data_IF_460605488268
#
_entry.id   IF_460605488268
#
_cell.length_a   1.000
_cell.length_b   1.000
_cell.length_c   1.000
_cell.angle_alpha   90.00
_cell.angle_beta   90.00
_cell.angle_gamma   90.00
#
_symmetry.space_group_name_H-M   'P 1'
#
loop_
_entity.id
_entity.type
_entity.pdbx_description
1 polymer ?
#
# COMPACT_ATOMS: atom_id res chain seq x y z
N UNK A 1 9.83 -8.64 -66.82
CA UNK A 1 8.65 -8.54 -65.85
C UNK A 1 8.14 -9.56 -64.48
N UNK A 2 8.61 -10.55 -64.57
CA UNK A 2 8.49 -11.71 -63.41
C UNK A 2 9.14 -11.08 -61.85
N UNK A 3 9.93 -10.41 -62.01
CA UNK A 3 10.87 -9.88 -60.59
C UNK A 3 9.83 -8.56 -60.05
N UNK A 4 8.95 -8.32 -60.65
CA UNK A 4 7.43 -7.16 -60.64
C UNK A 4 6.77 -8.00 -59.66
N UNK A 5 6.21 -9.09 -60.08
CA UNK A 5 5.62 -9.98 -59.68
C UNK A 5 5.53 -10.62 -58.69
N UNK A 6 6.57 -11.33 -58.25
CA UNK A 6 7.29 -11.79 -57.25
C UNK A 6 7.22 -10.69 -55.81
N UNK A 7 7.63 -9.64 -56.56
CA UNK A 7 7.62 -8.36 -54.72
C UNK A 7 5.87 -8.67 -54.46
N UNK A 8 4.81 -8.26 -55.59
CA UNK A 8 3.60 -8.14 -55.28
C UNK A 8 2.92 -9.58 -54.74
N UNK A 9 3.47 -10.62 -54.98
CA UNK A 9 2.92 -11.67 -54.46
C UNK A 9 3.57 -11.79 -52.77
N UNK A 10 4.61 -11.74 -52.43
CA UNK A 10 5.27 -11.64 -51.18
C UNK A 10 4.76 -10.86 -50.46
N UNK A 11 4.46 -9.61 -50.71
CA UNK A 11 3.71 -8.19 -50.08
C UNK A 11 2.25 -8.81 -49.42
N UNK A 12 1.54 -9.63 -50.76
CA UNK A 12 0.12 -9.94 -50.35
C UNK A 12 0.03 -11.04 -49.38
N UNK A 13 1.27 -11.49 -49.15
CA UNK A 13 1.46 -13.07 -48.37
C UNK A 13 1.77 -12.37 -46.90
N UNK A 14 2.61 -11.51 -47.04
CA UNK A 14 2.71 -11.41 -45.20
C UNK A 14 1.36 -9.97 -44.71
N UNK A 15 0.93 -9.69 -45.63
CA UNK A 15 -0.67 -8.57 -45.17
C UNK A 15 -1.39 -9.41 -44.83
N UNK A 16 -1.69 -11.11 -45.79
CA UNK A 16 -2.67 -11.97 -45.33
C UNK A 16 -2.34 -12.68 -44.17
N UNK A 17 -1.12 -12.96 -43.62
CA UNK A 17 -0.54 -13.21 -42.69
C UNK A 17 -0.66 -12.28 -41.68
N UNK A 18 -0.31 -11.07 -41.54
CA UNK A 18 -0.59 -9.94 -40.26
C UNK A 18 -2.30 -10.03 -39.96
N UNK A 19 -3.28 -10.00 -40.66
CA UNK A 19 -4.83 -9.88 -40.72
C UNK A 19 -4.82 -10.92 -40.03
N UNK A 20 -4.34 -12.26 -40.99
CA UNK A 20 -5.29 -13.56 -39.98
C UNK A 20 -4.23 -13.55 -38.54
N UNK A 21 -3.43 -13.24 -38.54
CA UNK A 21 -2.82 -12.90 -36.72
C UNK A 21 -3.60 -12.04 -35.95
N UNK A 22 -3.91 -11.26 -36.77
CA UNK A 22 -4.36 -9.62 -35.89
C UNK A 22 -5.80 -10.11 -35.76
N UNK A 23 -6.43 -11.20 -36.54
CA UNK A 23 -7.68 -11.80 -35.90
C UNK A 23 -7.84 -12.74 -35.13
N UNK A 24 -6.70 -13.81 -34.74
CA UNK A 24 -6.48 -14.44 -33.67
C UNK A 24 -6.41 -14.02 -32.28
N UNK A 25 -5.50 -12.73 -32.72
CA UNK A 25 -5.78 -11.97 -31.19
C UNK A 25 -7.15 -10.85 -30.78
N UNK A 26 -8.04 -10.78 -32.15
CA UNK A 26 -8.86 -9.98 -31.58
C UNK A 26 -10.15 -10.51 -31.41
N UNK A 27 -10.61 -12.02 -32.10
CA UNK A 27 -11.75 -12.65 -31.59
C UNK A 27 -11.99 -13.28 -30.08
N UNK A 28 -12.20 -12.12 -29.19
CA UNK A 28 -12.67 -12.79 -27.72
C UNK A 28 -13.78 -13.23 -28.29
N UNK A 29 -14.20 -15.12 -27.25
CA UNK A 29 -15.04 -15.91 -28.09
C UNK A 29 -16.47 -15.00 -27.12
N UNK A 30 -17.45 -15.09 -27.81
CA UNK A 30 -18.67 -14.37 -27.23
C UNK A 30 -19.36 -15.02 -25.33
N UNK A 31 -18.83 -15.92 -25.46
CA UNK A 31 -18.92 -16.80 -24.10
C UNK A 31 -18.89 -16.51 -22.83
N UNK A 32 -17.13 -15.08 -23.05
CA UNK A 32 -16.98 -14.54 -22.25
C UNK A 32 -18.06 -13.06 -21.77
N UNK A 33 -18.13 -13.06 -22.12
CA UNK A 33 -19.18 -11.32 -22.30
C UNK A 33 -20.56 -11.89 -21.04
N UNK A 34 -21.32 -12.75 -21.18
CA UNK A 34 -21.94 -12.94 -20.29
C UNK A 34 -22.05 -13.01 -18.84
N UNK A 35 -20.64 -13.52 -18.49
CA UNK A 35 -20.18 -13.41 -17.02
C UNK A 35 -20.12 -12.21 -16.10
N UNK A 36 -20.04 -10.79 -16.56
CA UNK A 36 -20.26 -9.95 -15.98
C UNK A 36 -21.59 -9.65 -14.99
N UNK A 37 -22.41 -9.79 -15.82
CA UNK A 37 -24.16 -9.69 -15.05
C UNK A 37 -24.43 -10.23 -14.12
N UNK A 38 -23.99 -11.29 -13.39
CA UNK A 38 -24.20 -11.67 -12.07
C UNK A 38 -23.60 -11.23 -11.00
N UNK A 39 -22.90 -10.25 -10.84
CA UNK A 39 -22.19 -9.68 -9.70
C UNK A 39 -22.41 -8.67 -9.39
N UNK A 40 -23.79 -7.86 -9.77
CA UNK A 40 -24.93 -6.63 -9.23
C UNK A 40 -25.63 -7.55 -8.49
N UNK A 41 -25.04 -8.47 -7.30
CA UNK A 41 -26.30 -8.60 -6.57
C UNK A 41 -27.09 -7.60 -5.41
N UNK A 42 -28.19 -6.59 -5.72
CA UNK A 42 -29.26 -6.21 -5.25
C UNK A 42 -30.30 -6.77 -4.66
N UNK A 43 -29.81 -7.95 -3.38
CA UNK A 43 -30.95 -8.22 -2.63
C UNK A 43 -31.55 -7.38 -1.62
N UNK A 44 -32.55 -6.63 -1.53
CA UNK A 44 -32.86 -5.65 -0.74
C UNK A 44 -33.77 -6.74 0.30
N UNK A 45 -33.56 -6.52 1.79
CA UNK A 45 -33.77 -7.26 2.93
C UNK A 45 -34.93 -6.55 3.46
N UNK A 46 -36.05 -7.00 3.24
CA UNK A 46 -37.21 -6.47 3.54
C UNK A 46 -36.90 -7.23 5.37
N UNK A 47 -36.53 -6.74 6.23
CA UNK A 47 -37.44 -7.28 7.81
C UNK A 47 -38.18 -6.60 8.81
N UNK A 48 -38.72 -6.99 9.62
CA UNK A 48 -40.32 -6.36 9.55
C UNK A 48 -40.03 -6.68 11.22
N UNK A 49 -39.91 -5.04 11.86
CA UNK A 49 -40.06 -5.72 13.42
C UNK A 49 -41.13 -4.36 14.15
N UNK A 50 -42.12 -5.12 14.74
CA UNK A 50 -43.09 -4.75 15.24
C UNK A 50 -43.23 -3.64 16.69
N UNK A 51 -43.79 -2.59 16.66
CA UNK A 51 -43.86 -1.96 18.28
C UNK A 51 -45.10 -2.30 18.64
N UNK A 52 -44.60 -2.53 20.24
CA UNK A 52 -45.68 -1.64 21.00
C UNK A 52 -45.31 -0.40 21.75
N UNK A 53 -45.67 0.03 22.44
CA UNK A 53 -47.35 0.46 23.02
C UNK A 53 -47.48 1.11 24.05
N UNK A 54 -47.92 2.19 24.45
CA UNK A 54 -48.09 2.86 25.81
C UNK A 54 -46.87 3.00 26.69
N UNK A 55 -47.46 3.90 27.95
CA UNK A 55 -48.40 4.76 28.60
C UNK A 55 -47.65 4.53 30.14
N UNK A 56 -48.21 5.62 30.91
CA UNK A 56 -48.36 7.21 30.79
C UNK A 56 -48.84 7.72 32.37
N UNK A 57 -48.39 9.15 32.75
CA UNK A 57 -49.11 9.57 33.85
C UNK A 57 -48.11 10.24 34.76
N UNK A 58 -48.62 11.46 34.99
CA UNK A 58 -47.89 12.65 35.89
C UNK A 58 -47.94 12.64 37.20
N UNK A 59 -47.23 13.89 38.24
CA UNK A 59 -47.34 13.19 39.54
C UNK A 59 -46.08 13.64 40.19
N UNK A 60 -46.01 15.47 41.19
CA UNK A 60 -45.20 16.28 41.74
C UNK A 60 -45.11 15.74 42.95
N UNK A 61 -43.81 15.89 43.57
CA UNK A 61 -43.80 16.12 45.18
C UNK A 61 -42.11 16.82 45.30
N UNK A 62 -42.01 17.45 46.76
CA UNK A 62 -40.85 18.29 47.08
C UNK A 62 -39.61 18.10 47.31
N UNK A 63 -38.79 18.21 46.52
CA UNK A 63 -37.43 18.84 47.96
C UNK A 63 -36.50 17.86 48.80
N UNK A 64 -35.44 17.56 48.67
CA UNK A 64 -34.30 18.18 49.15
C UNK A 64 -32.77 17.97 48.57
N UNK A 65 -32.16 18.72 48.98
CA UNK A 65 -30.66 18.60 48.65
C UNK A 65 -29.75 17.36 48.67
N UNK A 66 -29.03 17.14 48.05
CA UNK A 66 -27.70 16.70 48.62
C UNK A 66 -27.13 17.07 47.54
N UNK A 67 -25.25 17.45 47.66
CA UNK A 67 -24.39 17.50 46.74
C UNK A 67 -24.21 16.58 45.63
N UNK A 68 -23.44 16.63 43.88
CA UNK A 68 -22.44 15.95 43.78
C UNK A 68 -22.67 16.10 42.47
N UNK A 69 -22.04 16.92 41.45
CA UNK A 69 -22.10 17.40 40.19
C UNK A 69 -21.43 15.74 39.00
N UNK A 70 -22.55 14.81 38.84
CA UNK A 70 -22.52 13.77 38.11
C UNK A 70 -21.43 14.23 37.02
N UNK A 71 -20.26 13.54 36.35
CA UNK A 71 -19.87 13.53 34.76
C UNK A 71 -20.70 13.21 34.30
N UNK A 72 -21.41 13.95 33.19
CA UNK A 72 -21.90 13.94 31.97
C UNK A 72 -21.63 12.46 31.51
N UNK A 73 -22.19 11.95 31.14
CA UNK A 73 -22.30 10.69 31.09
C UNK A 73 -22.41 11.02 28.93
N UNK A 74 -21.28 10.96 28.82
CA UNK A 74 -21.57 10.85 27.24
C UNK A 74 -21.90 9.38 27.26
N UNK A 75 -23.12 9.11 26.15
CA UNK A 75 -23.60 7.73 25.60
C UNK A 75 -22.19 6.67 25.04
N UNK A 76 -22.29 5.92 26.04
CA UNK A 76 -21.28 4.94 25.51
C UNK A 76 -21.89 4.26 24.19
N UNK A 77 -20.99 4.02 23.32
CA UNK A 77 -21.44 3.32 22.20
C UNK A 77 -21.74 1.70 22.51
N UNK A 78 -22.39 1.30 22.73
CA UNK A 78 -23.21 -0.28 22.39
C UNK A 78 -22.47 -1.22 21.63
N UNK A 79 -21.10 -1.55 21.95
CA UNK A 79 -20.48 -3.15 20.74
C UNK A 79 -19.27 -2.18 20.46
N UNK A 80 -18.70 -1.94 21.61
CA UNK A 80 -17.16 -1.57 20.69
C UNK A 80 -16.26 -2.70 20.70
N UNK A 81 -15.26 -3.46 20.27
CA UNK A 81 -14.17 -4.38 20.43
C UNK A 81 -13.41 -3.65 21.13
N UNK A 82 -12.80 -3.81 22.06
CA UNK A 82 -11.86 -3.17 22.58
C UNK A 82 -10.41 -4.35 22.89
N UNK A 83 -9.62 -4.18 22.45
CA UNK A 83 -8.28 -4.97 22.69
C UNK A 83 -8.05 -4.80 24.24
N UNK A 84 -7.77 -6.50 24.65
CA UNK A 84 -7.53 -6.22 26.26
C UNK A 84 -5.89 -6.36 25.85
N UNK A 85 -5.02 -5.49 26.65
CA UNK A 85 -3.79 -5.40 26.55
C UNK A 85 -3.25 -6.01 27.47
N UNK A 86 -3.26 -6.24 28.89
CA UNK A 86 -3.52 -7.20 29.61
C UNK A 86 -3.39 -8.83 29.32
N UNK A 87 -4.01 -9.38 28.10
CA UNK A 87 -4.01 -10.24 27.82
C UNK A 87 -3.39 -10.35 26.48
N UNK A 88 -2.90 -9.25 25.77
CA UNK A 88 -2.19 -9.36 24.62
C UNK A 88 -1.05 -11.16 24.06
N UNK A 89 -1.61 -11.71 22.99
CA UNK A 89 -0.50 -13.17 22.55
C UNK A 89 1.29 -12.50 22.44
N UNK A 90 1.93 -13.08 23.12
CA UNK A 90 3.08 -13.17 23.23
C UNK A 90 3.83 -13.24 21.42
N UNK A 91 4.49 -12.41 21.11
CA UNK A 91 4.95 -12.26 19.97
C UNK A 91 5.56 -13.39 19.12
N UNK A 92 6.85 -14.48 19.92
CA UNK A 92 6.81 -15.48 19.98
C UNK A 92 6.14 -16.64 19.69
N UNK A 93 6.47 -17.42 18.33
CA UNK A 93 5.64 -18.64 17.90
C UNK A 93 5.85 -19.13 16.78
N UNK A 94 5.52 -19.88 15.97
CA UNK A 94 4.93 -19.80 14.65
C UNK A 94 4.01 -19.31 13.63
N UNK A 95 3.93 -19.64 12.53
CA UNK A 95 2.70 -19.01 11.76
C UNK A 95 1.53 -19.76 11.94
N UNK A 96 0.59 -19.09 12.03
CA UNK A 96 -0.75 -19.30 12.35
C UNK A 96 -1.18 -19.99 11.11
N UNK A 97 -0.75 -19.56 9.66
CA UNK A 97 -1.80 -20.01 8.74
C UNK A 97 -0.45 -21.45 7.91
N UNK A 98 -1.43 -22.08 7.46
CA UNK A 98 -0.65 -23.24 6.79
C UNK A 98 -0.06 -23.08 5.95
N UNK A 99 0.39 -24.45 4.99
CA UNK A 99 1.51 -23.85 3.73
C UNK A 99 0.06 -23.57 2.44
N UNK A 100 0.84 -22.32 1.95
CA UNK A 100 0.09 -22.50 0.85
C UNK A 100 0.26 -23.19 -0.51
N UNK A 101 -0.22 -24.13 -0.90
CA UNK A 101 -0.10 -25.05 -1.83
C UNK A 101 -0.08 -24.49 -3.39
N UNK A 102 -1.18 -23.93 -3.68
CA UNK A 102 -1.23 -23.34 -5.13
C UNK A 102 -0.45 -22.00 -5.70
N UNK A 103 0.68 -22.12 -6.17
CA UNK A 103 1.82 -21.61 -6.89
C UNK A 103 1.60 -20.36 -7.17
N UNK A 104 0.54 -20.43 -8.13
CA UNK A 104 -0.06 -18.97 -8.81
C UNK A 104 -0.75 -17.88 -7.61
N UNK A 105 -1.88 -18.16 -6.83
CA UNK A 105 -2.25 -17.65 -5.49
C UNK A 105 -1.15 -17.47 -4.93
N UNK A 106 -0.43 -18.12 -4.99
CA UNK A 106 0.54 -17.52 -3.70
C UNK A 106 1.79 -16.38 -4.47
N UNK A 107 1.93 -16.15 -5.80
CA UNK A 107 2.73 -15.42 -6.37
C UNK A 107 2.09 -14.21 -6.39
N UNK A 108 0.56 -14.27 -7.06
CA UNK A 108 -0.33 -12.89 -6.64
C UNK A 108 -0.59 -12.57 -5.23
N UNK A 109 -0.57 -13.51 -4.09
CA UNK A 109 -0.42 -13.06 -2.48
C UNK A 109 0.63 -12.10 -2.75
N UNK A 110 2.10 -12.59 -2.94
CA UNK A 110 3.46 -12.18 -2.97
C UNK A 110 3.35 -10.73 -3.66
N UNK A 111 3.05 -10.65 -4.40
CA UNK A 111 3.33 -9.27 -4.99
C UNK A 111 2.08 -8.48 -5.10
N UNK A 112 0.63 -8.24 -4.01
CA UNK A 112 0.21 -7.43 -3.59
C UNK A 112 0.34 -7.32 -2.33
N UNK A 113 0.73 -7.89 -1.30
CA UNK A 113 1.64 -7.44 -0.19
C UNK A 113 3.08 -6.59 -0.09
N UNK A 114 3.66 -7.19 -0.97
CA UNK A 114 5.14 -6.20 -1.43
C UNK A 114 4.45 -5.03 -1.67
N UNK A 115 3.46 -5.09 -2.56
CA UNK A 115 2.94 -3.29 -3.35
C UNK A 115 2.56 -2.81 -1.56
N UNK A 116 1.76 -3.84 -0.72
CA UNK A 116 1.38 -2.45 0.59
C UNK A 116 2.37 -2.74 1.30
N UNK A 117 3.25 -3.36 2.04
CA UNK A 117 4.18 -2.92 2.48
C UNK A 117 4.99 -1.96 2.11
N UNK A 118 5.78 -2.04 0.83
CA UNK A 118 6.33 -0.72 0.01
C UNK A 118 6.22 0.41 0.04
N UNK A 119 4.44 0.63 0.04
CA UNK A 119 3.40 1.95 -0.03
C UNK A 119 3.82 2.34 2.13
N UNK A 120 3.41 1.55 2.62
CA UNK A 120 3.35 1.86 3.44
C UNK A 120 4.51 1.97 4.50
N UNK A 121 6.23 1.75 3.80
CA UNK A 121 7.01 1.87 4.38
C UNK A 121 7.21 3.45 3.86
N UNK A 122 6.92 3.79 2.71
CA UNK A 122 7.49 4.89 1.82
C UNK A 122 6.38 5.95 2.45
N UNK A 123 5.47 5.70 2.93
CA UNK A 123 4.34 6.58 3.88
C UNK A 123 5.16 6.42 4.84
N UNK A 124 5.62 6.23 5.85
CA UNK A 124 6.80 6.11 7.32
C UNK A 124 7.12 7.70 7.25
N UNK A 125 6.96 7.85 8.35
CA UNK A 125 7.81 9.33 9.22
C UNK A 125 8.92 9.47 9.02
N UNK A 126 9.90 10.89 8.65
CA UNK A 126 11.03 10.85 8.41
C UNK A 126 11.64 10.96 9.97
N UNK A 127 11.15 11.30 10.64
CA UNK A 127 11.03 11.29 12.02
C UNK A 127 10.10 10.88 13.15
N UNK A 128 9.98 9.75 13.21
CA UNK A 128 9.07 9.02 13.77
C UNK A 128 8.79 8.62 15.40
N UNK A 129 8.27 8.73 16.24
CA UNK A 129 8.22 8.70 17.65
C UNK A 129 8.57 7.27 18.34
N UNK A 130 8.62 6.99 19.53
CA UNK A 130 8.83 5.93 19.66
C UNK A 130 7.98 4.63 19.89
N UNK A 131 6.79 5.54 19.59
CA UNK A 131 5.33 4.61 19.56
C UNK A 131 5.48 4.08 18.37
N UNK A 132 5.31 4.99 17.10
CA UNK A 132 5.40 4.91 15.55
C UNK A 132 6.36 3.83 15.46
N UNK A 133 7.71 3.92 15.99
CA UNK A 133 8.87 2.92 16.01
C UNK A 133 8.41 1.49 16.46
N UNK A 134 7.76 1.29 17.35
CA UNK A 134 7.13 0.41 17.94
C UNK A 134 6.72 -0.60 17.29
N UNK A 135 5.10 0.08 17.27
CA UNK A 135 4.44 0.20 16.43
C UNK A 135 4.61 -0.82 14.41
N UNK A 136 5.36 0.03 13.91
CA UNK A 136 6.10 -0.59 12.92
C UNK A 136 6.52 -1.96 13.15
N UNK A 137 7.52 -2.17 14.23
CA UNK A 137 8.50 -3.56 14.53
C UNK A 137 7.39 -4.21 15.43
N UNK A 138 6.60 -4.21 15.95
CA UNK A 138 5.51 -5.06 15.94
C UNK A 138 4.48 -5.55 15.54
N UNK A 139 3.76 -4.87 14.06
CA UNK A 139 3.35 -4.93 12.89
C UNK A 139 3.82 -6.00 11.94
N UNK A 140 5.57 -5.55 11.75
CA UNK A 140 6.32 -6.74 11.15
C UNK A 140 6.39 -7.99 11.99
N UNK A 141 6.16 -8.01 12.83
CA UNK A 141 6.17 -9.30 14.21
C UNK A 141 4.82 -10.19 13.74
N UNK A 142 4.05 -9.29 13.76
CA UNK A 142 2.80 -9.79 13.78
C UNK A 142 2.47 -10.59 12.69
N UNK A 143 2.67 -9.25 11.38
CA UNK A 143 2.41 -9.71 10.09
C UNK A 143 3.34 -10.88 9.72
N UNK A 144 4.11 -11.56 10.18
CA UNK A 144 4.84 -12.30 10.17
C UNK A 144 4.53 -13.74 10.13
N UNK A 145 3.39 -13.86 11.22
CA UNK A 145 2.90 -15.05 12.21
C UNK A 145 1.75 -14.88 11.47
N UNK A 146 0.57 -13.83 10.58
CA UNK A 146 -0.39 -14.05 10.10
C UNK A 146 -0.43 -14.31 8.27
N UNK A 147 0.81 -13.82 7.76
CA UNK A 147 1.00 -14.46 6.70
C UNK A 147 0.40 -15.16 5.88
N UNK A 148 -0.74 -14.97 4.87
CA UNK A 148 -1.46 -16.49 4.62
C UNK A 148 -0.56 -17.73 3.81
N UNK A 149 0.71 -17.35 3.83
CA UNK A 149 1.52 -18.87 3.58
C UNK A 149 2.70 -19.26 4.65
N UNK A 150 1.88 -20.48 5.07
CA UNK A 150 2.44 -20.71 6.29
C UNK A 150 4.58 -21.26 5.94
N UNK A 151 4.60 -21.67 4.70
CA UNK A 151 6.52 -21.51 4.67
C UNK A 151 7.07 -20.40 4.20
N UNK A 152 5.64 -19.50 3.82
CA UNK A 152 6.91 -18.30 3.37
C UNK A 152 6.61 -17.12 4.92
N UNK A 153 6.00 -17.35 5.54
CA UNK A 153 5.82 -16.86 7.10
C UNK A 153 7.02 -17.28 7.56
N UNK A 154 7.14 -18.30 8.15
CA UNK A 154 8.34 -19.01 8.54
C UNK A 154 9.81 -18.48 7.84
N UNK A 155 9.37 -18.79 6.84
CA UNK A 155 10.62 -17.46 6.14
C UNK A 155 11.23 -16.50 6.39
N UNK A 156 10.18 -15.29 6.80
CA UNK A 156 10.02 -14.45 6.88
C UNK A 156 10.58 -13.87 8.38
N UNK A 157 9.80 -14.91 9.38
CA UNK A 157 10.57 -14.83 10.54
C UNK A 157 11.75 -15.41 11.15
N UNK A 158 12.42 -15.90 10.22
CA UNK A 158 14.07 -16.47 10.37
C UNK A 158 14.29 -14.99 10.15
N UNK A 159 14.02 -14.01 9.01
CA UNK A 159 14.44 -13.04 8.15
C UNK A 159 14.93 -11.69 9.27
N UNK A 160 13.20 -11.90 10.20
CA UNK A 160 13.11 -10.93 11.10
C UNK A 160 14.01 -11.26 12.26
N UNK A 161 14.47 -12.54 13.02
CA UNK A 161 15.25 -13.12 13.53
C UNK A 161 16.53 -12.30 13.53
N UNK A 162 17.62 -12.64 12.26
CA UNK A 162 18.78 -12.29 11.72
C UNK A 162 18.96 -11.05 11.59
N UNK A 163 17.44 -9.80 11.21
CA UNK A 163 17.86 -8.61 10.85
C UNK A 163 16.62 -7.98 10.87
N UNK A 164 16.68 -7.95 12.21
CA UNK A 164 15.79 -6.86 12.66
C UNK A 164 15.03 -5.48 12.02
N UNK A 165 13.63 -5.09 12.45
CA UNK A 165 13.46 -3.85 11.31
C UNK A 165 13.80 -2.61 11.82
N UNK A 166 14.53 -1.66 10.54
CA UNK A 166 14.88 -0.50 11.03
C UNK A 166 13.88 0.52 10.89
N UNK A 167 13.50 0.32 12.05
CA UNK A 167 12.67 2.04 11.87
C UNK A 167 12.65 3.40 12.12
N UNK A 168 13.72 3.62 12.08
CA UNK A 168 14.56 5.12 12.56
C UNK A 168 14.30 6.18 11.71
N UNK A 169 13.69 5.67 10.41
CA UNK A 169 13.26 6.93 9.42
C UNK A 169 12.62 6.40 8.31
N UNK A 170 11.74 6.93 7.94
CA UNK A 170 11.43 6.90 6.03
C UNK A 170 12.34 5.72 5.66
N UNK A 171 13.62 6.41 5.38
CA UNK A 171 14.64 5.66 4.22
C UNK A 171 15.02 4.43 5.10
N UNK A 172 14.94 4.50 6.72
CA UNK A 172 15.79 3.20 7.33
C UNK A 172 14.65 2.07 6.67
N UNK A 173 13.02 2.11 7.28
CA UNK A 173 12.31 1.47 7.08
C UNK A 173 12.29 0.73 5.46
N UNK A 174 11.93 1.72 4.76
CA UNK A 174 12.06 1.00 3.57
C UNK A 174 12.84 0.39 2.53
N UNK A 175 14.81 1.12 2.99
CA UNK A 175 15.52 0.04 3.11
C UNK A 175 16.07 -1.32 3.56
N UNK A 176 15.44 -1.24 4.59
CA UNK A 176 15.44 -2.63 5.26
C UNK A 176 14.14 -3.22 4.91
N UNK A 177 12.85 -2.78 4.20
CA UNK A 177 12.39 -3.84 3.95
C UNK A 177 12.59 -4.06 2.26
N UNK A 178 13.25 -3.17 1.59
CA UNK A 178 13.98 -3.50 0.00
C UNK A 178 14.81 -4.71 0.65
N UNK A 179 15.97 -4.77 1.44
CA UNK A 179 17.15 -5.65 2.06
C UNK A 179 16.49 -6.88 2.10
N UNK A 180 15.23 -6.90 2.78
CA UNK A 180 14.52 -8.03 3.41
C UNK A 180 13.62 -8.68 1.54
N UNK A 181 12.96 -7.93 0.90
CA UNK A 181 12.47 -8.42 0.15
C UNK A 181 13.70 -8.95 -0.82
N UNK A 182 15.06 -8.33 -0.89
CA UNK A 182 15.99 -9.36 -1.88
C UNK A 182 16.71 -10.29 -1.37
N UNK A 183 16.29 -10.82 0.09
CA UNK A 183 16.41 -12.03 1.04
C UNK A 183 15.82 -13.14 0.51
N UNK A 184 14.19 -12.55 0.47
CA UNK A 184 13.28 -13.32 -0.43
C UNK A 184 13.67 -13.78 -1.79
N UNK A 185 13.83 -13.11 -2.65
CA UNK A 185 14.48 -13.01 -4.40
C UNK A 185 15.31 -13.96 -4.52
N UNK A 186 16.89 -13.65 -3.24
CA UNK A 186 17.67 -14.81 -3.38
C UNK A 186 17.15 -16.11 -3.44
N UNK A 187 16.26 -16.47 -1.90
CA UNK A 187 15.99 -17.77 -1.65
C UNK A 187 15.48 -18.36 -3.12
N UNK A 188 14.61 -17.59 -3.72
CA UNK A 188 13.68 -17.83 -4.49
C UNK A 188 14.43 -17.66 -6.58
N UNK A 189 15.66 -17.43 -6.00
CA UNK A 189 16.57 -17.73 -7.79
C UNK A 189 16.36 -15.97 -8.50
N UNK A 190 15.65 -15.18 -7.98
CA UNK A 190 15.75 -13.61 -8.41
C UNK A 190 16.43 -12.55 -8.30
N UNK A 191 16.85 -11.87 -9.61
CA UNK A 191 17.72 -10.99 -9.75
C UNK A 191 17.58 -10.03 -8.17
N UNK A 192 18.40 -9.36 -7.84
CA UNK A 192 19.14 -8.81 -6.59
C UNK A 192 17.59 -7.56 -7.36
N UNK A 193 17.19 -6.98 -6.28
CA UNK A 193 16.81 -5.06 -6.52
C UNK A 193 17.40 -3.88 -6.47
N UNK A 194 17.45 -2.67 -6.81
CA UNK A 194 18.44 -1.72 -6.17
C UNK A 194 17.99 -0.75 -5.24
N UNK A 195 18.30 -0.90 -4.15
CA UNK A 195 17.61 -0.39 -3.35
C UNK A 195 17.71 1.07 -3.03
N UNK A 196 18.62 1.72 -3.95
CA UNK A 196 18.68 3.05 -4.09
C UNK A 196 17.39 3.55 -4.74
N UNK A 197 16.99 2.57 -6.00
CA UNK A 197 16.15 2.94 -6.73
C UNK A 197 14.59 2.84 -5.99
N UNK A 198 14.39 2.60 -4.81
CA UNK A 198 13.03 2.10 -3.84
C UNK A 198 12.00 3.44 -3.73
N UNK A 199 12.92 4.66 -3.83
CA UNK A 199 11.70 5.62 -3.61
C UNK A 199 10.88 5.92 -4.59
N UNK A 200 11.67 5.62 -6.13
CA UNK A 200 11.04 6.16 -7.75
C UNK A 200 10.31 4.82 -7.57
N UNK A 201 10.73 3.62 -7.37
CA UNK A 201 9.65 2.62 -7.52
C UNK A 201 8.51 2.21 -6.97
N UNK A 202 8.96 2.70 -5.44
CA UNK A 202 7.05 2.48 -5.06
C UNK A 202 7.18 3.66 -4.47
N UNK A 203 6.25 4.91 -5.44
CA UNK A 203 5.77 5.88 -5.11
C UNK A 203 4.89 5.90 -3.72
N UNK A 204 4.93 7.38 -3.08
CA UNK A 204 4.29 7.10 -1.38
C UNK A 204 2.83 7.47 -2.08
N UNK A 205 2.59 8.33 -3.13
CA UNK A 205 1.26 8.87 -3.11
C UNK A 205 1.06 10.12 -2.80
N UNK A 206 2.10 10.79 -2.29
CA UNK A 206 2.42 11.97 -1.99
C UNK A 206 2.21 12.92 -2.53
N UNK A 207 1.55 14.34 -2.31
CA UNK A 207 1.07 15.26 -3.14
C UNK A 207 2.91 15.88 -3.72
N UNK A 208 2.96 16.16 -4.73
CA UNK A 208 4.11 16.95 -5.05
C UNK A 208 4.21 18.38 -4.68
N UNK A 209 3.81 18.62 -3.32
CA UNK A 209 3.71 20.24 -3.11
C UNK A 209 4.98 20.55 -2.48
N UNK A 210 6.31 19.57 -2.20
CA UNK A 210 7.52 19.79 -2.34
C UNK A 210 8.74 19.85 -2.91
N UNK A 211 8.02 19.37 -4.60
CA UNK A 211 9.25 19.67 -5.97
C UNK A 211 9.57 20.96 -6.07
N UNK A 212 8.58 21.98 -5.67
CA UNK A 212 9.67 23.70 -5.59
C UNK A 212 10.55 23.66 -4.52
N UNK A 213 10.78 23.51 -4.37
CA UNK A 213 11.43 23.60 -2.69
C UNK A 213 12.63 23.09 -3.08
N UNK A 214 13.18 22.26 -3.76
CA UNK A 214 14.47 21.67 -4.08
C UNK A 214 15.24 22.59 -5.54
N UNK A 215 14.14 23.46 -6.51
CA UNK A 215 14.74 23.99 -7.57
C UNK A 215 15.63 25.37 -7.53
N UNK A 216 15.45 25.40 -6.37
CA UNK A 216 15.53 26.97 -5.73
C UNK A 216 17.10 27.11 -4.83
N UNK A 217 17.76 26.01 -4.92
CA UNK A 217 19.03 26.14 -4.53
C UNK A 217 20.63 25.55 -5.76
N UNK A 218 20.33 25.19 -6.33
CA UNK A 218 21.53 24.90 -7.60
C UNK A 218 21.34 26.00 -8.92
N UNK A 219 20.87 27.27 -8.59
CA UNK A 219 21.49 28.54 -9.74
C UNK A 219 22.86 28.58 -9.41
N UNK A 220 23.57 28.41 -10.70
CA UNK A 220 24.90 28.52 -10.74
C UNK A 220 25.65 29.84 -10.97
N UNK A 221 26.84 29.94 -9.98
CA UNK A 221 27.36 31.51 -9.63
C UNK A 221 27.95 31.56 -10.91
N UNK A 222 27.68 31.85 -11.99
CA UNK A 222 28.67 32.74 -13.47
C UNK A 222 28.43 33.97 -13.41
N UNK A 223 29.55 34.90 -13.68
CA UNK A 223 30.07 36.55 -13.75
C UNK A 223 29.83 36.90 -14.81
N UNK A 224 30.28 37.90 -14.59
CA UNK A 224 30.46 39.24 -15.32
C UNK A 224 30.41 40.76 -15.31
N UNK A 225 30.99 41.79 -15.82
CA UNK A 225 32.25 41.47 -16.43
C UNK A 225 32.58 43.26 -15.93
N UNK A 226 34.07 43.42 -16.12
CA UNK A 226 34.28 44.99 -16.07
C UNK A 226 34.02 45.57 -17.24
N UNK A 227 33.36 47.38 -17.01
CA UNK A 227 33.80 48.24 -17.89
C UNK A 227 33.60 49.46 -17.15
N UNK A 228 34.54 50.47 -17.57
CA UNK A 228 35.09 51.64 -17.32
C UNK A 228 34.43 52.96 -17.91
N UNK A 229 34.11 53.89 -17.73
CA UNK A 229 33.56 55.45 -17.56
C UNK A 229 32.67 55.58 -16.35
N UNK A 230 33.24 57.11 -16.07
CA UNK A 230 33.40 58.14 -16.92
C UNK A 230 34.70 58.90 -16.32
N UNK A 231 35.43 59.89 -16.85
CA UNK A 231 36.16 61.08 -16.39
C UNK A 231 35.13 61.95 -16.77
N UNK A 232 35.15 63.04 -16.07
CA UNK A 232 35.34 64.63 -16.30
C UNK A 232 35.37 65.64 -15.06
N UNK A 233 35.92 66.26 -14.48
CA UNK A 233 35.97 68.08 -14.27
C UNK A 233 35.41 68.06 -12.67
N UNK A 234 35.79 68.98 -12.05
CA UNK A 234 36.19 70.30 -11.34
C UNK A 234 35.53 69.42 -9.60
N UNK A 235 36.09 70.05 -8.48
CA UNK A 235 36.84 71.47 -8.19
C UNK A 235 38.08 71.45 -7.54
#
# INVERSE_FOLDING_TARGET
MARRQHLVLSLLLIVFLFLSISYFFTSVPAAAVDRAASLVGVTSNKNKQQRPGGGGGDGDDDAKLVKDAAPVQTPTPSGGFSIDLDSLPSLEGDSIAPKLENATLKAELGRATWRFLHTMAARFPDKPTKDERTTFETFMQLFGRLYPCGDCARHFRAILAEYPPQSGSRSAAAGWLCFAHNKVNDRLGKPEFDCNAIGDFYDCGCAEDDKDKKKTKDEPRAGGDENNKDKEKKE
#
